data_IF_938631573934
#
_entry.id   IF_938631573934
#
_cell.length_a   1.000
_cell.length_b   1.000
_cell.length_c   1.000
_cell.angle_alpha   90.00
_cell.angle_beta   90.00
_cell.angle_gamma   90.00
#
_symmetry.space_group_name_H-M   'P 1'
#
loop_
_entity.id
_entity.type
_entity.pdbx_description
1 polymer ?
2 polymer ?
#
loop_
_entity_poly.entity_id
_entity_poly.type
_entity_poly.pdbx_seq_one_letter_code
_entity_poly.pdbx_strand_id
2 'polydeoxyribonucleotide' '(DA)(DG)' ?
#
# COMPACT_ATOMS: atom_id res chain seq x y z
N UNK A 1 25.63 -2.95 -4.92
CA UNK A 1 25.38 -2.86 -3.46
C UNK A 1 23.89 -2.81 -3.11
N UNK A 2 23.16 -1.87 -3.72
CA UNK A 2 21.70 -1.70 -3.49
C UNK A 2 20.87 -3.01 -3.44
N UNK A 3 20.17 -3.29 -4.59
CA UNK A 3 19.19 -4.39 -4.70
C UNK A 3 19.73 -5.79 -4.92
N UNK A 4 19.27 -6.71 -4.10
CA UNK A 4 19.68 -8.10 -4.06
C UNK A 4 18.54 -9.03 -4.21
N UNK A 5 18.73 -9.81 -5.24
CA UNK A 5 17.64 -10.65 -5.62
C UNK A 5 17.71 -11.99 -4.94
N UNK A 6 16.71 -12.34 -4.15
CA UNK A 6 16.82 -13.59 -3.40
C UNK A 6 15.81 -14.59 -3.65
N UNK A 7 16.18 -15.81 -3.37
CA UNK A 7 15.25 -16.85 -3.60
C UNK A 7 14.86 -17.36 -2.21
N UNK A 8 13.55 -17.43 -2.01
CA UNK A 8 12.99 -17.87 -0.75
C UNK A 8 12.03 -19.07 -0.81
N UNK A 9 12.15 -19.98 0.16
CA UNK A 9 11.28 -21.16 0.19
C UNK A 9 9.81 -20.71 0.22
N UNK A 10 9.12 -20.84 -0.91
CA UNK A 10 7.73 -20.43 -1.01
C UNK A 10 6.70 -21.54 -0.95
N UNK A 11 5.43 -21.18 -0.63
CA UNK A 11 4.34 -22.16 -0.57
C UNK A 11 4.11 -22.81 -1.94
N UNK A 12 3.73 -24.08 -1.95
CA UNK A 12 3.50 -24.86 -3.16
C UNK A 12 3.26 -24.06 -4.45
N UNK A 13 2.00 -23.65 -4.76
CA UNK A 13 1.95 -22.90 -6.00
C UNK A 13 2.03 -21.38 -5.72
N UNK A 14 3.14 -20.78 -6.11
CA UNK A 14 3.37 -19.35 -5.92
C UNK A 14 2.40 -18.58 -6.80
N UNK A 15 1.31 -18.12 -6.19
CA UNK A 15 0.26 -17.41 -6.92
C UNK A 15 0.28 -15.90 -6.69
N UNK A 16 -0.52 -15.18 -7.47
CA UNK A 16 -0.60 -13.73 -7.35
C UNK A 16 -1.96 -13.25 -6.85
N UNK A 17 -1.96 -12.51 -5.74
CA UNK A 17 -3.17 -11.98 -5.10
C UNK A 17 -3.76 -10.73 -5.74
N UNK A 18 -5.00 -10.84 -6.15
CA UNK A 18 -5.72 -9.73 -6.76
C UNK A 18 -6.98 -9.58 -5.93
N UNK A 19 -7.45 -8.34 -5.80
CA UNK A 19 -8.66 -8.07 -5.03
C UNK A 19 -9.82 -8.11 -5.99
N UNK A 20 -10.96 -8.52 -5.48
CA UNK A 20 -12.17 -8.58 -6.27
C UNK A 20 -13.05 -7.43 -5.77
N UNK A 21 -13.35 -6.44 -6.66
CA UNK A 21 -14.17 -5.31 -6.23
C UNK A 21 -15.53 -5.82 -5.79
N UNK A 22 -16.24 -4.99 -5.02
CA UNK A 22 -17.57 -5.34 -4.55
C UNK A 22 -18.42 -5.69 -5.78
N UNK A 23 -19.19 -6.78 -5.68
CA UNK A 23 -20.04 -7.18 -6.79
C UNK A 23 -19.44 -8.07 -7.87
N UNK A 24 -18.13 -8.33 -7.81
CA UNK A 24 -17.53 -9.21 -8.78
C UNK A 24 -17.43 -10.64 -8.14
N UNK A 25 -17.82 -11.72 -8.87
CA UNK A 25 -17.81 -13.12 -8.37
C UNK A 25 -17.07 -14.17 -9.28
N UNK A 26 -15.98 -14.78 -8.78
CA UNK A 26 -15.24 -15.81 -9.58
C UNK A 26 -15.03 -17.13 -8.88
N UNK A 27 -14.94 -18.17 -9.69
CA UNK A 27 -14.74 -19.52 -9.22
C UNK A 27 -13.49 -20.06 -9.89
N UNK A 28 -12.88 -21.01 -9.21
CA UNK A 28 -11.64 -21.61 -9.66
C UNK A 28 -11.71 -22.17 -11.07
N UNK A 29 -10.60 -22.07 -11.78
CA UNK A 29 -10.56 -22.58 -13.13
C UNK A 29 -11.10 -21.60 -14.14
N UNK A 30 -11.20 -20.33 -13.75
CA UNK A 30 -11.70 -19.30 -14.68
C UNK A 30 -10.63 -18.28 -15.03
N UNK A 31 -10.79 -17.63 -16.16
CA UNK A 31 -9.80 -16.65 -16.55
C UNK A 31 -10.27 -15.25 -16.18
N UNK A 32 -9.31 -14.35 -15.99
CA UNK A 32 -9.57 -13.00 -15.60
C UNK A 32 -8.52 -12.11 -16.23
N UNK A 33 -8.81 -10.84 -16.33
CA UNK A 33 -7.86 -9.89 -16.90
C UNK A 33 -7.32 -9.22 -15.64
N UNK A 34 -6.00 -9.03 -15.50
CA UNK A 34 -5.51 -8.39 -14.27
C UNK A 34 -4.41 -7.36 -14.56
N UNK A 35 -4.11 -6.46 -13.61
CA UNK A 35 -3.03 -5.51 -13.92
C UNK A 35 -1.70 -6.21 -13.66
N UNK A 36 -0.64 -5.72 -14.30
CA UNK A 36 0.70 -6.28 -14.15
C UNK A 36 1.61 -5.15 -14.58
N UNK A 37 2.58 -4.81 -13.74
CA UNK A 37 3.45 -3.69 -14.07
C UNK A 37 2.70 -2.42 -13.73
N UNK A 38 3.44 -1.36 -13.40
CA UNK A 38 2.85 -0.08 -13.04
C UNK A 38 1.67 0.35 -13.91
N UNK A 39 1.45 -0.32 -15.05
CA UNK A 39 0.34 0.05 -15.94
C UNK A 39 0.01 -0.93 -17.07
N UNK A 40 0.41 -2.19 -16.96
CA UNK A 40 0.12 -3.14 -18.04
C UNK A 40 -1.03 -4.11 -17.78
N UNK A 41 -1.49 -4.80 -18.83
CA UNK A 41 -2.59 -5.81 -18.78
C UNK A 41 -2.09 -7.24 -19.06
N UNK A 42 -2.88 -8.24 -18.64
CA UNK A 42 -2.48 -9.66 -18.79
C UNK A 42 -3.61 -10.65 -18.44
N UNK A 43 -3.53 -11.89 -18.94
CA UNK A 43 -4.59 -12.85 -18.62
C UNK A 43 -4.15 -13.91 -17.65
N UNK A 44 -5.03 -14.23 -16.72
CA UNK A 44 -4.68 -15.23 -15.73
C UNK A 44 -5.73 -16.28 -15.51
N UNK A 45 -5.45 -17.16 -14.56
CA UNK A 45 -6.38 -18.22 -14.23
C UNK A 45 -6.48 -18.30 -12.72
N UNK A 46 -7.68 -18.10 -12.18
CA UNK A 46 -7.85 -18.18 -10.74
C UNK A 46 -7.60 -19.63 -10.41
N UNK A 47 -6.89 -19.87 -9.31
CA UNK A 47 -6.59 -21.24 -8.86
C UNK A 47 -7.38 -21.48 -7.58
N UNK A 48 -7.60 -20.40 -6.82
CA UNK A 48 -8.35 -20.43 -5.57
C UNK A 48 -8.78 -19.03 -5.08
N UNK A 49 -9.76 -19.00 -4.19
CA UNK A 49 -10.27 -17.75 -3.64
C UNK A 49 -10.55 -17.93 -2.15
N UNK A 50 -9.97 -17.06 -1.34
CA UNK A 50 -10.18 -17.12 0.10
C UNK A 50 -10.58 -15.75 0.62
N UNK A 51 -10.44 -15.58 1.93
CA UNK A 51 -10.77 -14.35 2.63
C UNK A 51 -9.52 -13.78 3.32
N UNK A 52 -8.35 -13.98 2.72
CA UNK A 52 -7.10 -13.49 3.32
C UNK A 52 -6.01 -13.43 2.26
N UNK A 53 -4.94 -12.72 2.58
CA UNK A 53 -3.78 -12.58 1.68
C UNK A 53 -2.62 -12.15 2.53
N UNK A 54 -1.41 -12.16 1.98
CA UNK A 54 -0.28 -11.76 2.79
C UNK A 54 -0.33 -10.27 3.03
N UNK A 55 -0.80 -9.53 2.04
CA UNK A 55 -0.87 -8.08 2.17
C UNK A 55 -2.31 -7.62 2.43
N UNK A 56 -2.48 -6.43 3.02
CA UNK A 56 -3.85 -5.98 3.27
C UNK A 56 -4.68 -5.87 2.03
N UNK A 57 -5.96 -6.21 2.14
CA UNK A 57 -6.85 -6.10 1.00
C UNK A 57 -6.58 -4.79 0.28
N UNK A 58 -6.68 -3.67 0.98
CA UNK A 58 -6.51 -2.39 0.32
C UNK A 58 -5.21 -2.20 -0.47
N UNK A 59 -4.30 -3.17 -0.41
CA UNK A 59 -3.03 -3.07 -1.13
C UNK A 59 -3.06 -3.88 -2.45
N UNK A 60 -3.82 -4.96 -2.46
CA UNK A 60 -3.96 -5.79 -3.63
C UNK A 60 -4.54 -4.99 -4.77
N UNK A 61 -4.07 -5.25 -6.00
CA UNK A 61 -4.63 -4.54 -7.14
C UNK A 61 -5.95 -5.25 -7.37
N UNK A 62 -6.86 -4.59 -8.06
CA UNK A 62 -8.16 -5.19 -8.27
C UNK A 62 -8.32 -5.81 -9.65
N UNK A 63 -8.89 -7.01 -9.64
CA UNK A 63 -9.18 -7.77 -10.86
C UNK A 63 -9.97 -6.88 -11.81
N UNK A 64 -9.49 -6.78 -13.04
CA UNK A 64 -10.17 -5.96 -14.04
C UNK A 64 -11.40 -6.62 -14.63
N UNK A 65 -11.31 -7.90 -14.91
CA UNK A 65 -12.42 -8.55 -15.52
C UNK A 65 -12.29 -10.04 -15.48
N UNK A 66 -13.44 -10.70 -15.46
CA UNK A 66 -13.52 -12.16 -15.46
C UNK A 66 -13.87 -12.51 -16.89
N UNK A 67 -13.18 -13.47 -17.47
CA UNK A 67 -13.44 -13.87 -18.84
C UNK A 67 -14.34 -15.08 -18.93
N UNK A 68 -14.35 -15.89 -17.89
CA UNK A 68 -15.12 -17.10 -17.90
C UNK A 68 -16.24 -17.19 -16.91
N UNK A 69 -17.45 -17.43 -17.44
CA UNK A 69 -18.62 -17.59 -16.60
C UNK A 69 -18.34 -18.87 -15.80
N UNK A 70 -17.92 -19.90 -16.51
CA UNK A 70 -17.62 -21.18 -15.91
C UNK A 70 -16.18 -21.59 -16.24
N UNK A 71 -15.68 -22.68 -15.61
CA UNK A 71 -14.30 -23.14 -15.87
C UNK A 71 -14.05 -23.48 -17.33
N UNK A 72 -12.97 -22.95 -17.89
CA UNK A 72 -12.65 -23.23 -19.28
C UNK A 72 -12.21 -24.68 -19.37
N UNK A 73 -11.65 -25.14 -18.27
CA UNK A 73 -11.16 -26.51 -18.14
C UNK A 73 -12.27 -27.42 -17.64
N UNK A 74 -12.05 -28.74 -17.70
CA UNK A 74 -13.02 -29.72 -17.23
C UNK A 74 -12.71 -29.98 -15.76
N UNK A 75 -13.70 -30.45 -15.00
CA UNK A 75 -13.46 -30.66 -13.58
C UNK A 75 -12.35 -31.67 -13.33
N UNK A 76 -12.30 -32.73 -14.14
CA UNK A 76 -11.29 -33.78 -13.99
C UNK A 76 -9.89 -33.31 -14.44
N UNK A 77 -9.85 -32.66 -15.60
CA UNK A 77 -8.63 -32.12 -16.16
C UNK A 77 -8.04 -31.17 -15.13
N UNK A 78 -8.87 -30.23 -14.72
CA UNK A 78 -8.46 -29.24 -13.74
C UNK A 78 -7.88 -29.86 -12.47
N UNK A 79 -8.59 -30.78 -11.83
CA UNK A 79 -8.03 -31.34 -10.61
C UNK A 79 -6.64 -31.93 -10.85
N UNK A 80 -6.44 -32.50 -12.04
CA UNK A 80 -5.15 -33.09 -12.37
C UNK A 80 -4.09 -32.03 -12.56
N UNK A 81 -4.36 -31.07 -13.44
CA UNK A 81 -3.44 -29.97 -13.70
C UNK A 81 -2.79 -29.57 -12.36
N UNK A 82 -3.63 -29.12 -11.44
CA UNK A 82 -3.18 -28.70 -10.12
C UNK A 82 -2.32 -29.79 -9.49
N UNK A 83 -2.78 -31.03 -9.56
CA UNK A 83 -2.03 -32.14 -8.95
C UNK A 83 -0.62 -32.30 -9.52
N UNK A 84 -0.51 -32.41 -10.84
CA UNK A 84 0.80 -32.59 -11.47
C UNK A 84 1.72 -31.41 -11.19
N UNK A 85 1.11 -30.24 -11.12
CA UNK A 85 1.86 -29.01 -10.85
C UNK A 85 2.52 -29.15 -9.48
N UNK A 86 1.75 -29.65 -8.53
CA UNK A 86 2.25 -29.82 -7.18
C UNK A 86 3.23 -30.98 -7.05
N UNK A 87 2.80 -32.14 -7.49
CA UNK A 87 3.59 -33.35 -7.41
C UNK A 87 4.97 -33.38 -8.11
N UNK A 88 5.07 -32.77 -9.29
CA UNK A 88 6.32 -32.76 -10.05
C UNK A 88 7.09 -31.44 -9.95
N UNK A 89 6.67 -30.60 -9.04
CA UNK A 89 7.34 -29.33 -8.84
C UNK A 89 7.39 -28.43 -10.09
N UNK A 90 6.22 -28.11 -10.64
CA UNK A 90 6.14 -27.20 -11.79
C UNK A 90 5.31 -25.96 -11.44
N UNK A 91 5.71 -24.81 -11.94
CA UNK A 91 4.87 -23.67 -11.57
C UNK A 91 3.44 -23.89 -12.10
N UNK A 92 2.44 -23.63 -11.25
CA UNK A 92 1.04 -23.81 -11.64
C UNK A 92 0.63 -22.97 -12.85
N UNK A 93 1.18 -21.77 -12.97
CA UNK A 93 0.82 -20.95 -14.11
C UNK A 93 1.39 -21.55 -15.37
N UNK A 94 2.60 -22.12 -15.22
CA UNK A 94 3.35 -22.76 -16.29
C UNK A 94 2.54 -23.92 -16.89
N UNK A 95 2.06 -24.82 -16.04
CA UNK A 95 1.27 -25.95 -16.50
C UNK A 95 -0.02 -25.49 -17.17
N UNK A 96 -0.90 -24.84 -16.40
CA UNK A 96 -2.20 -24.34 -16.89
C UNK A 96 -2.17 -23.61 -18.22
N UNK A 97 -1.38 -22.56 -18.32
CA UNK A 97 -1.36 -21.85 -19.58
C UNK A 97 -0.78 -22.64 -20.74
N UNK A 98 0.05 -23.64 -20.44
CA UNK A 98 0.64 -24.49 -21.48
C UNK A 98 -0.39 -25.51 -21.97
N UNK A 99 -1.05 -26.17 -21.03
CA UNK A 99 -2.08 -27.19 -21.29
C UNK A 99 -3.43 -26.69 -21.88
N UNK A 100 -3.70 -25.40 -21.72
CA UNK A 100 -4.94 -24.86 -22.23
C UNK A 100 -4.98 -25.04 -23.74
N UNK A 101 -3.96 -24.53 -24.47
CA UNK A 101 -3.93 -24.68 -25.93
C UNK A 101 -4.04 -26.15 -26.35
N UNK A 102 -3.30 -27.00 -25.66
CA UNK A 102 -3.31 -28.42 -25.94
C UNK A 102 -4.72 -28.99 -25.74
N UNK A 103 -5.27 -28.85 -24.52
CA UNK A 103 -6.60 -29.37 -24.21
C UNK A 103 -7.77 -28.85 -25.04
N UNK A 104 -7.81 -27.55 -25.32
CA UNK A 104 -8.91 -26.96 -26.09
C UNK A 104 -8.87 -27.29 -27.57
N UNK A 105 -7.67 -27.27 -28.10
CA UNK A 105 -7.43 -27.51 -29.51
C UNK A 105 -7.18 -29.00 -29.71
N UNK B 1 -15.66 -14.56 -2.68
CA UNK B 1 -14.86 -13.91 -1.60
C UNK B 1 -14.03 -12.72 -2.11
N UNK B 2 -13.19 -12.13 -1.25
CA UNK B 2 -12.34 -10.97 -1.57
C UNK B 2 -11.09 -11.15 -2.43
N UNK B 3 -10.14 -11.91 -1.89
CA UNK B 3 -8.88 -12.15 -2.57
C UNK B 3 -8.99 -13.28 -3.59
N UNK B 4 -8.23 -13.13 -4.67
CA UNK B 4 -8.21 -14.10 -5.73
C UNK B 4 -6.76 -14.43 -5.98
N UNK B 5 -6.44 -15.71 -5.86
CA UNK B 5 -5.12 -16.25 -6.08
C UNK B 5 -5.04 -16.62 -7.54
N UNK B 6 -4.48 -15.72 -8.33
CA UNK B 6 -4.41 -15.94 -9.76
C UNK B 6 -3.06 -16.51 -10.14
N UNK B 7 -3.04 -17.30 -11.21
CA UNK B 7 -1.79 -17.86 -11.68
C UNK B 7 -1.41 -17.09 -12.93
N UNK B 8 -0.13 -16.76 -13.04
CA UNK B 8 0.34 -16.03 -14.20
C UNK B 8 1.55 -16.72 -14.78
N UNK B 9 1.72 -16.63 -16.11
CA UNK B 9 2.84 -17.22 -16.86
C UNK B 9 4.10 -16.43 -16.57
N UNK B 10 4.28 -16.09 -15.30
CA UNK B 10 5.40 -15.35 -14.79
C UNK B 10 6.76 -15.80 -15.35
N UNK B 11 7.73 -14.86 -15.42
CA UNK B 11 9.09 -15.06 -15.91
C UNK B 11 9.76 -16.26 -15.24
N UNK B 12 11.06 -16.40 -15.40
CA UNK B 12 11.76 -17.52 -14.81
C UNK B 12 12.25 -17.22 -13.37
N UNK B 13 13.16 -16.24 -13.19
CA UNK B 13 13.66 -15.92 -11.84
C UNK B 13 12.76 -15.05 -10.96
N UNK B 14 11.73 -15.64 -10.38
CA UNK B 14 10.84 -14.89 -9.51
C UNK B 14 11.50 -14.85 -8.13
N UNK B 15 12.11 -13.72 -7.81
CA UNK B 15 12.79 -13.56 -6.53
C UNK B 15 12.26 -12.34 -5.77
N UNK B 16 12.80 -12.11 -4.58
CA UNK B 16 12.40 -10.96 -3.77
C UNK B 16 13.61 -10.04 -3.62
N UNK B 17 13.37 -8.76 -3.31
CA UNK B 17 14.47 -7.80 -3.18
C UNK B 17 14.70 -7.29 -1.75
N UNK B 18 15.98 -7.16 -1.39
CA UNK B 18 16.37 -6.69 -0.05
C UNK B 18 17.66 -5.85 -0.10
N UNK B 19 17.55 -4.56 0.24
CA UNK B 19 18.72 -3.67 0.23
C UNK B 19 19.89 -4.26 1.01
N UNK B 20 21.05 -4.35 0.35
CA UNK B 20 22.27 -4.88 0.95
C UNK B 20 22.86 -3.84 1.91
N UNK B 21 23.31 -4.28 3.11
CA UNK B 21 23.90 -3.39 4.12
C UNK B 21 25.29 -2.84 3.76
N UNK B 22 25.64 -1.73 4.39
CA UNK B 22 26.94 -1.08 4.18
C UNK B 22 28.06 -1.97 4.74
N UNK B 23 29.15 -2.10 3.98
CA UNK B 23 30.27 -2.91 4.43
C UNK B 23 29.91 -4.39 4.47
N UNK B 24 28.71 -4.72 4.01
CA UNK B 24 28.24 -6.09 3.96
C UNK B 24 28.28 -6.55 2.49
N UNK B 25 29.37 -7.20 2.09
CA UNK B 25 29.53 -7.67 0.71
C UNK B 25 29.15 -9.14 0.52
N UNK B 26 28.10 -9.37 -0.27
CA UNK B 26 27.61 -10.72 -0.56
C UNK B 26 27.46 -10.99 -2.05
N UNK B 27 27.63 -12.25 -2.44
CA UNK B 27 27.45 -12.60 -3.83
C UNK B 27 26.47 -13.77 -3.98
N UNK B 28 26.17 -14.12 -5.24
CA UNK B 28 25.24 -15.18 -5.59
C UNK B 28 25.66 -16.54 -5.09
N UNK B 29 24.66 -17.30 -4.62
CA UNK B 29 24.90 -18.63 -4.10
C UNK B 29 24.98 -18.65 -2.58
N UNK B 30 25.09 -17.46 -1.96
CA UNK B 30 25.21 -17.34 -0.50
C UNK B 30 23.90 -17.13 0.26
N UNK B 31 23.69 -17.94 1.29
CA UNK B 31 22.48 -17.83 2.10
C UNK B 31 22.45 -16.52 2.88
N UNK B 32 21.28 -15.90 2.97
CA UNK B 32 21.15 -14.65 3.69
C UNK B 32 19.84 -14.58 4.47
N UNK B 33 19.90 -14.07 5.69
CA UNK B 33 18.70 -13.96 6.51
C UNK B 33 17.95 -12.67 6.22
N UNK B 34 16.69 -12.78 5.81
CA UNK B 34 15.90 -11.58 5.50
C UNK B 34 14.51 -11.54 6.13
N UNK B 35 14.02 -10.32 6.42
CA UNK B 35 12.69 -10.19 7.02
C UNK B 35 11.64 -10.67 6.02
N UNK B 36 10.64 -11.38 6.56
CA UNK B 36 9.56 -11.90 5.74
C UNK B 36 8.26 -11.25 6.16
N UNK B 37 7.83 -10.25 5.40
CA UNK B 37 6.58 -9.54 5.69
C UNK B 37 6.41 -9.01 7.10
N UNK B 38 5.16 -8.93 7.55
CA UNK B 38 4.82 -8.48 8.89
C UNK B 38 5.34 -9.53 9.84
N UNK B 39 6.59 -9.40 10.27
CA UNK B 39 7.08 -10.44 11.15
C UNK B 39 8.56 -10.34 11.50
N UNK B 40 9.25 -11.49 11.55
CA UNK B 40 10.69 -11.59 11.86
C UNK B 40 11.49 -12.42 10.83
N UNK B 41 12.78 -12.64 11.10
CA UNK B 41 13.71 -13.39 10.24
C UNK B 41 13.32 -14.72 9.57
N UNK B 42 14.08 -15.06 8.52
CA UNK B 42 13.96 -16.30 7.72
C UNK B 42 15.09 -16.37 6.68
N UNK B 43 15.66 -17.57 6.52
CA UNK B 43 16.77 -17.79 5.58
C UNK B 43 16.45 -17.78 4.07
N UNK B 44 17.35 -17.20 3.27
CA UNK B 44 17.17 -17.13 1.84
C UNK B 44 18.48 -17.24 1.08
N UNK B 45 18.41 -17.45 -0.24
CA UNK B 45 19.62 -17.58 -1.04
C UNK B 45 19.71 -16.51 -2.13
N UNK B 46 20.81 -15.76 -2.14
CA UNK B 46 21.01 -14.71 -3.12
C UNK B 46 21.29 -15.29 -4.50
N UNK B 47 20.47 -14.89 -5.47
CA UNK B 47 20.59 -15.35 -6.85
C UNK B 47 21.31 -14.28 -7.68
N UNK B 48 20.96 -13.02 -7.43
CA UNK B 48 21.57 -11.92 -8.14
C UNK B 48 21.79 -10.72 -7.23
N UNK B 49 22.75 -9.87 -7.61
CA UNK B 49 23.04 -8.68 -6.85
C UNK B 49 23.08 -7.49 -7.83
N UNK B 50 21.91 -6.93 -8.13
CA UNK B 50 21.84 -5.81 -9.05
C UNK B 50 22.16 -4.47 -8.38
N UNK B 51 21.69 -3.41 -9.04
CA UNK B 51 21.86 -2.03 -8.58
C UNK B 51 20.57 -1.34 -9.00
N UNK B 52 19.55 -2.15 -9.25
CA UNK B 52 18.25 -1.67 -9.69
C UNK B 52 17.10 -2.50 -9.13
N UNK B 53 16.14 -1.81 -8.52
CA UNK B 53 14.96 -2.43 -7.92
C UNK B 53 13.65 -2.00 -8.60
N UNK B 54 12.65 -2.87 -8.53
CA UNK B 54 11.33 -2.62 -9.11
C UNK B 54 10.63 -1.48 -8.32
N UNK B 55 10.91 -1.41 -7.01
CA UNK B 55 10.36 -0.39 -6.11
C UNK B 55 11.44 0.57 -5.62
N UNK B 56 11.05 1.72 -5.03
CA UNK B 56 12.00 2.72 -4.51
C UNK B 56 13.04 2.18 -3.53
N UNK B 57 14.25 2.74 -3.55
CA UNK B 57 15.31 2.30 -2.66
C UNK B 57 15.14 2.92 -1.29
N UNK B 58 13.89 3.28 -0.98
CA UNK B 58 13.54 3.91 0.29
C UNK B 58 12.62 2.98 1.08
N UNK B 59 11.58 2.46 0.42
CA UNK B 59 10.64 1.56 1.06
C UNK B 59 10.91 0.11 0.66
N UNK B 60 12.20 -0.23 0.63
CA UNK B 60 12.64 -1.58 0.30
C UNK B 60 13.05 -2.27 1.59
N UNK B 61 12.52 -3.48 1.81
CA UNK B 61 12.84 -4.25 3.00
C UNK B 61 14.34 -4.56 2.94
N UNK B 62 15.06 -4.23 4.00
CA UNK B 62 16.50 -4.44 4.05
C UNK B 62 16.92 -5.85 4.40
N UNK B 63 18.23 -6.09 4.34
CA UNK B 63 18.78 -7.39 4.65
C UNK B 63 19.22 -7.43 6.12
N UNK B 64 19.71 -8.57 6.56
CA UNK B 64 20.14 -8.71 7.95
C UNK B 64 21.63 -9.06 8.11
N UNK B 65 21.96 -10.32 7.83
CA UNK B 65 23.33 -10.81 7.98
C UNK B 65 23.68 -11.76 6.84
N UNK B 66 24.98 -11.91 6.58
CA UNK B 66 25.44 -12.79 5.52
C UNK B 66 26.04 -14.05 6.15
N UNK B 67 25.26 -15.12 6.15
CA UNK B 67 25.68 -16.38 6.74
C UNK B 67 26.82 -17.06 6.00
N UNK B 68 27.24 -16.51 4.87
CA UNK B 68 28.33 -17.12 4.11
C UNK B 68 29.17 -16.10 3.34
N UNK B 69 30.48 -16.24 3.42
CA UNK B 69 31.39 -15.35 2.73
C UNK B 69 31.66 -15.91 1.34
N UNK B 70 31.60 -17.23 1.25
CA UNK B 70 31.83 -17.96 0.01
C UNK B 70 30.58 -18.77 -0.34
N UNK B 71 30.18 -18.75 -1.63
CA UNK B 71 29.01 -19.46 -2.16
C UNK B 71 29.01 -20.95 -1.85
N UNK B 72 27.98 -21.40 -1.13
CA UNK B 72 27.87 -22.81 -0.78
C UNK B 72 27.82 -23.66 -2.05
N UNK B 73 27.31 -23.08 -3.13
CA UNK B 73 27.21 -23.78 -4.42
C UNK B 73 28.42 -23.38 -5.30
N UNK B 74 28.91 -24.34 -6.09
CA UNK B 74 30.05 -24.10 -6.97
C UNK B 74 29.64 -23.50 -8.31
N UNK B 75 30.56 -22.79 -8.97
CA UNK B 75 30.25 -22.21 -10.27
C UNK B 75 29.75 -23.37 -11.14
N UNK B 76 30.00 -24.59 -10.68
CA UNK B 76 29.63 -25.82 -11.39
C UNK B 76 28.24 -26.33 -11.00
N UNK B 77 28.00 -26.47 -9.71
CA UNK B 77 26.68 -26.91 -9.23
C UNK B 77 25.68 -25.77 -9.56
N UNK B 78 26.14 -24.52 -9.43
CA UNK B 78 25.30 -23.35 -9.73
C UNK B 78 24.81 -23.47 -11.18
N UNK B 79 25.73 -23.30 -12.13
CA UNK B 79 25.36 -23.39 -13.53
C UNK B 79 24.36 -24.52 -13.75
N UNK B 80 24.74 -25.71 -13.27
CA UNK B 80 23.93 -26.93 -13.40
C UNK B 80 22.51 -26.79 -12.81
N UNK B 81 22.43 -26.32 -11.57
CA UNK B 81 21.14 -26.17 -10.91
C UNK B 81 20.18 -25.16 -11.56
N UNK B 82 20.74 -24.09 -12.11
CA UNK B 82 19.92 -23.09 -12.76
C UNK B 82 19.49 -23.65 -14.11
N UNK B 83 20.29 -24.56 -14.67
CA UNK B 83 19.92 -25.13 -15.95
C UNK B 83 18.79 -26.08 -15.67
N UNK B 84 18.94 -26.91 -14.65
CA UNK B 84 17.89 -27.86 -14.29
C UNK B 84 16.56 -27.12 -14.20
N UNK B 85 16.52 -26.09 -13.36
CA UNK B 85 15.31 -25.29 -13.17
C UNK B 85 14.71 -24.77 -14.45
N UNK B 86 15.56 -24.25 -15.32
CA UNK B 86 15.06 -23.71 -16.56
C UNK B 86 14.69 -24.72 -17.62
N UNK B 87 15.42 -25.84 -17.71
CA UNK B 87 15.14 -26.86 -18.70
C UNK B 87 14.01 -27.79 -18.34
N UNK B 88 13.82 -28.05 -17.03
CA UNK B 88 12.77 -28.94 -16.58
C UNK B 88 11.59 -28.19 -15.92
N UNK B 89 11.58 -26.87 -16.03
CA UNK B 89 10.49 -26.05 -15.46
C UNK B 89 10.30 -26.26 -13.96
N UNK B 90 11.28 -25.85 -13.18
CA UNK B 90 11.17 -25.95 -11.72
C UNK B 90 11.57 -24.58 -11.18
N UNK B 91 10.84 -24.08 -10.16
CA UNK B 91 11.16 -22.76 -9.58
C UNK B 91 12.59 -22.78 -9.06
N UNK B 92 13.37 -21.74 -9.36
CA UNK B 92 14.76 -21.67 -8.89
C UNK B 92 14.80 -21.88 -7.40
N UNK B 93 13.84 -21.24 -6.73
CA UNK B 93 13.76 -21.33 -5.29
C UNK B 93 13.92 -22.77 -4.89
N UNK B 94 12.90 -23.53 -5.24
CA UNK B 94 12.78 -24.96 -4.97
C UNK B 94 13.99 -25.85 -5.36
N UNK B 95 14.56 -25.69 -6.56
CA UNK B 95 15.71 -26.53 -6.92
C UNK B 95 16.84 -26.23 -5.94
N UNK B 96 17.20 -24.95 -5.79
CA UNK B 96 18.28 -24.50 -4.89
C UNK B 96 18.14 -24.95 -3.44
N UNK B 97 16.99 -24.66 -2.83
CA UNK B 97 16.81 -25.06 -1.45
C UNK B 97 16.71 -26.55 -1.30
N UNK B 98 15.99 -27.21 -2.20
CA UNK B 98 15.88 -28.67 -2.06
C UNK B 98 17.23 -29.32 -2.30
N UNK B 99 18.03 -28.70 -3.16
CA UNK B 99 19.34 -29.23 -3.50
C UNK B 99 20.39 -29.06 -2.39
N UNK B 100 20.31 -27.96 -1.66
CA UNK B 100 21.31 -27.67 -0.61
C UNK B 100 21.61 -28.84 0.33
N UNK B 101 20.57 -29.43 0.95
CA UNK B 101 20.78 -30.56 1.88
C UNK B 101 21.69 -31.60 1.22
N UNK B 102 21.18 -32.27 0.19
CA UNK B 102 21.93 -33.28 -0.55
C UNK B 102 23.38 -32.83 -0.73
N UNK B 103 23.57 -31.56 -1.08
CA UNK B 103 24.91 -31.02 -1.28
C UNK B 103 25.76 -31.19 -0.03
N UNK B 104 25.18 -30.87 1.13
CA UNK B 104 25.89 -31.00 2.39
C UNK B 104 25.73 -32.40 2.96
N UNK C 1 9.78 22.17 20.56
CA UNK C 1 8.87 23.35 20.57
C UNK C 1 8.94 24.29 19.35
N UNK C 2 9.08 23.75 18.13
CA UNK C 2 9.12 24.65 16.99
C UNK C 2 7.91 24.45 16.07
N UNK C 3 7.42 23.22 16.01
CA UNK C 3 6.28 22.89 15.17
C UNK C 3 5.03 22.88 16.04
N UNK C 4 4.07 23.75 15.74
CA UNK C 4 2.82 23.80 16.51
C UNK C 4 1.70 23.15 15.72
N UNK C 5 1.35 21.94 16.12
CA UNK C 5 0.28 21.21 15.47
C UNK C 5 -1.04 21.92 15.78
N UNK C 6 -1.60 22.61 14.79
CA UNK C 6 -2.84 23.33 15.00
C UNK C 6 -4.09 22.71 14.36
N UNK C 7 -5.21 22.81 15.08
CA UNK C 7 -6.45 22.28 14.57
C UNK C 7 -7.14 23.41 13.82
N UNK C 8 -7.82 23.06 12.73
CA UNK C 8 -8.53 24.03 11.92
C UNK C 8 -9.92 23.54 11.52
N UNK C 9 -10.91 24.46 11.52
CA UNK C 9 -12.32 24.25 11.18
C UNK C 9 -12.60 23.99 9.70
N UNK C 10 -11.82 23.11 9.08
CA UNK C 10 -12.01 22.81 7.66
C UNK C 10 -13.39 22.23 7.31
N UNK C 11 -13.86 22.50 6.09
CA UNK C 11 -15.15 22.05 5.56
C UNK C 11 -15.37 20.53 5.56
N UNK C 12 -16.58 20.16 5.17
CA UNK C 12 -17.06 18.78 5.10
C UNK C 12 -16.01 17.68 4.97
N UNK C 13 -15.59 17.35 3.73
CA UNK C 13 -14.59 16.28 3.66
C UNK C 13 -13.16 16.79 3.38
N UNK C 14 -12.30 16.69 4.40
CA UNK C 14 -10.91 17.13 4.24
C UNK C 14 -10.11 16.14 3.40
N UNK C 15 -9.86 16.52 2.15
CA UNK C 15 -9.13 15.67 1.22
C UNK C 15 -7.80 16.22 0.65
N UNK C 16 -6.94 15.31 0.20
CA UNK C 16 -5.62 15.65 -0.34
C UNK C 16 -5.54 15.65 -1.90
N UNK C 17 -5.24 16.80 -2.52
CA UNK C 17 -5.17 16.90 -3.98
C UNK C 17 -3.85 16.43 -4.57
N UNK C 18 -3.96 15.59 -5.59
CA UNK C 18 -2.81 15.06 -6.31
C UNK C 18 -3.06 15.35 -7.79
N UNK C 19 -2.04 15.14 -8.61
CA UNK C 19 -2.15 15.39 -10.05
C UNK C 19 -2.01 14.05 -10.77
N UNK C 20 -2.60 13.95 -11.96
CA UNK C 20 -2.56 12.72 -12.77
C UNK C 20 -1.39 12.61 -13.74
N UNK C 21 -0.57 11.55 -13.62
CA UNK C 21 0.57 11.39 -14.51
C UNK C 21 0.14 11.48 -15.97
N UNK C 22 1.09 11.26 -16.87
CA UNK C 22 0.83 11.31 -18.31
C UNK C 22 0.14 10.02 -18.79
N UNK C 23 -1.12 10.14 -19.20
CA UNK C 23 -1.85 8.99 -19.68
C UNK C 23 -2.22 7.99 -18.61
N UNK C 24 -2.99 8.44 -17.63
CA UNK C 24 -3.44 7.59 -16.52
C UNK C 24 -4.85 8.06 -16.24
N UNK C 25 -5.73 7.16 -15.80
CA UNK C 25 -7.09 7.59 -15.53
C UNK C 25 -7.67 6.99 -14.27
N UNK C 26 -8.40 7.82 -13.51
CA UNK C 26 -9.03 7.40 -12.27
C UNK C 26 -10.33 8.16 -12.03
N UNK C 27 -11.33 7.46 -11.50
CA UNK C 27 -12.60 8.10 -11.21
C UNK C 27 -12.96 7.92 -9.73
N UNK C 28 -14.12 8.42 -9.36
CA UNK C 28 -14.54 8.32 -7.97
C UNK C 28 -14.65 6.88 -7.47
N UNK C 29 -13.89 6.53 -6.44
CA UNK C 29 -13.99 5.20 -5.88
C UNK C 29 -12.81 4.30 -6.16
N UNK C 30 -11.80 4.81 -6.82
CA UNK C 30 -10.67 3.96 -7.14
C UNK C 30 -9.55 4.20 -6.15
N UNK C 31 -8.83 3.15 -5.80
CA UNK C 31 -7.71 3.32 -4.88
C UNK C 31 -6.52 3.68 -5.76
N UNK C 32 -5.65 4.58 -5.29
CA UNK C 32 -4.46 4.98 -6.04
C UNK C 32 -3.31 5.01 -5.06
N UNK C 33 -2.09 5.03 -5.59
CA UNK C 33 -0.90 5.07 -4.76
C UNK C 33 -0.39 6.50 -4.86
N UNK C 34 -0.10 7.14 -3.74
CA UNK C 34 0.40 8.50 -3.81
C UNK C 34 1.53 8.67 -2.83
N UNK C 35 2.19 9.83 -2.90
CA UNK C 35 3.30 10.14 -2.00
C UNK C 35 2.78 10.94 -0.80
N UNK C 36 3.17 10.49 0.38
CA UNK C 36 2.77 11.14 1.61
C UNK C 36 4.03 11.28 2.45
N UNK C 37 4.22 12.44 3.06
CA UNK C 37 5.40 12.67 3.89
C UNK C 37 6.59 13.10 3.07
N UNK C 38 7.70 12.39 3.23
CA UNK C 38 8.93 12.69 2.52
C UNK C 38 9.58 11.37 2.07
N UNK C 39 9.36 10.33 2.86
CA UNK C 39 9.89 8.99 2.58
C UNK C 39 8.89 8.11 1.82
N UNK C 40 8.09 7.38 2.59
CA UNK C 40 7.09 6.44 2.09
C UNK C 40 5.88 6.96 1.33
N UNK C 41 5.21 6.02 0.67
CA UNK C 41 4.00 6.26 -0.10
C UNK C 41 2.89 5.56 0.67
N UNK C 42 1.65 5.78 0.27
CA UNK C 42 0.52 5.15 0.94
C UNK C 42 -0.60 4.94 -0.05
N UNK C 43 -1.59 4.15 0.33
CA UNK C 43 -2.69 3.94 -0.58
C UNK C 43 -3.84 4.84 -0.26
N UNK C 44 -4.37 5.50 -1.28
CA UNK C 44 -5.51 6.38 -1.06
C UNK C 44 -6.66 6.03 -1.97
N UNK C 45 -7.82 6.60 -1.71
CA UNK C 45 -8.97 6.36 -2.58
C UNK C 45 -9.36 7.73 -3.11
N UNK C 46 -9.70 7.78 -4.37
CA UNK C 46 -10.09 9.02 -4.99
C UNK C 46 -11.54 9.34 -4.64
N UNK C 47 -11.81 10.49 -4.03
CA UNK C 47 -13.20 10.83 -3.71
C UNK C 47 -13.84 11.65 -4.85
N UNK C 48 -13.00 12.16 -5.76
CA UNK C 48 -13.49 12.96 -6.88
C UNK C 48 -12.31 13.53 -7.66
N UNK C 49 -12.60 13.94 -8.90
CA UNK C 49 -11.59 14.49 -9.79
C UNK C 49 -12.14 15.76 -10.41
N UNK C 50 -11.31 16.78 -10.56
CA UNK C 50 -11.78 18.01 -11.16
C UNK C 50 -10.59 18.89 -11.50
N UNK C 51 -10.87 20.00 -12.19
CA UNK C 51 -9.86 20.96 -12.61
C UNK C 51 -9.84 22.11 -11.61
N UNK C 52 -10.05 21.79 -10.34
CA UNK C 52 -10.09 22.80 -9.28
C UNK C 52 -9.22 22.49 -8.06
N UNK C 53 -7.92 22.35 -8.28
CA UNK C 53 -7.01 22.10 -7.17
C UNK C 53 -6.86 23.43 -6.49
N UNK C 54 -7.68 23.67 -5.48
CA UNK C 54 -7.64 24.94 -4.76
C UNK C 54 -6.31 25.19 -4.03
N UNK C 55 -5.23 24.95 -4.77
CA UNK C 55 -3.83 25.12 -4.35
C UNK C 55 -2.93 25.22 -5.61
N UNK C 56 -1.65 25.63 -5.43
CA UNK C 56 -0.66 25.78 -6.52
C UNK C 56 -0.38 24.48 -7.29
N UNK C 57 -0.83 24.44 -8.54
CA UNK C 57 -0.68 23.27 -9.41
C UNK C 57 0.77 23.02 -9.87
N UNK C 58 1.61 22.67 -8.91
CA UNK C 58 3.02 22.38 -9.16
C UNK C 58 3.69 22.15 -7.79
N UNK C 59 3.01 22.58 -6.74
CA UNK C 59 3.49 22.41 -5.38
C UNK C 59 3.06 21.00 -4.98
N UNK C 60 2.02 20.52 -5.66
CA UNK C 60 1.44 19.21 -5.42
C UNK C 60 1.96 18.16 -6.38
N UNK C 61 2.39 17.04 -5.80
CA UNK C 61 2.92 15.92 -6.56
C UNK C 61 1.79 15.24 -7.35
N UNK C 62 2.14 14.18 -8.08
CA UNK C 62 1.18 13.43 -8.91
C UNK C 62 1.12 11.95 -8.57
N UNK C 63 -0.07 11.37 -8.75
CA UNK C 63 -0.33 9.95 -8.48
C UNK C 63 0.72 8.98 -8.96
N UNK C 64 1.01 7.95 -8.17
CA UNK C 64 1.99 6.95 -8.60
C UNK C 64 1.29 5.91 -9.47
N UNK C 65 0.20 5.33 -8.96
CA UNK C 65 -0.54 4.33 -9.72
C UNK C 65 -1.95 4.14 -9.18
N UNK C 66 -2.85 3.65 -10.03
CA UNK C 66 -4.22 3.40 -9.62
C UNK C 66 -4.32 1.90 -9.41
N UNK C 67 -5.02 1.46 -8.38
CA UNK C 67 -5.11 0.03 -8.16
C UNK C 67 -6.42 -0.50 -8.66
N UNK C 68 -7.37 0.41 -8.85
CA UNK C 68 -8.71 0.03 -9.32
C UNK C 68 -9.07 0.58 -10.70
N UNK C 69 -9.39 -0.33 -11.62
CA UNK C 69 -9.79 0.04 -12.97
C UNK C 69 -11.16 0.68 -12.83
N UNK C 70 -12.01 0.01 -12.05
CA UNK C 70 -13.37 0.47 -11.80
C UNK C 70 -13.54 0.53 -10.29
N UNK C 71 -14.41 1.44 -9.78
CA UNK C 71 -14.73 1.66 -8.35
C UNK C 71 -14.81 0.39 -7.52
N UNK C 72 -14.08 0.38 -6.41
CA UNK C 72 -14.05 -0.79 -5.56
C UNK C 72 -15.36 -0.97 -4.79
N UNK C 73 -16.10 0.12 -4.67
CA UNK C 73 -17.39 0.13 -3.97
C UNK C 73 -18.44 0.28 -5.05
N UNK C 74 -19.64 -0.10 -4.68
CA UNK C 74 -20.83 -0.02 -5.49
C UNK C 74 -21.36 1.40 -5.47
N UNK C 75 -21.86 1.88 -6.60
CA UNK C 75 -22.36 3.24 -6.66
C UNK C 75 -23.20 3.64 -5.44
N UNK C 76 -23.99 2.71 -4.89
CA UNK C 76 -24.86 2.97 -3.72
C UNK C 76 -24.16 2.80 -2.36
N UNK C 77 -23.30 1.79 -2.24
CA UNK C 77 -22.56 1.65 -1.00
C UNK C 77 -21.72 2.94 -0.89
N UNK C 78 -21.18 3.40 -2.02
CA UNK C 78 -20.40 4.64 -2.08
C UNK C 78 -21.22 5.83 -1.61
N UNK C 79 -22.37 6.04 -2.24
CA UNK C 79 -23.21 7.16 -1.85
C UNK C 79 -23.43 7.06 -0.34
N UNK C 80 -23.72 5.84 0.11
CA UNK C 80 -24.01 5.57 1.50
C UNK C 80 -22.89 5.84 2.51
N UNK C 81 -21.63 5.66 2.08
CA UNK C 81 -20.46 5.89 2.93
C UNK C 81 -20.19 7.39 3.00
N UNK C 82 -20.10 8.04 1.86
CA UNK C 82 -19.83 9.47 1.87
C UNK C 82 -20.85 10.21 2.72
N UNK C 83 -22.08 9.73 2.72
CA UNK C 83 -23.06 10.41 3.52
C UNK C 83 -22.66 10.20 4.97
N UNK C 84 -22.74 8.96 5.44
CA UNK C 84 -22.38 8.68 6.81
C UNK C 84 -21.17 9.53 7.19
N UNK C 85 -20.14 9.55 6.35
CA UNK C 85 -18.97 10.35 6.71
C UNK C 85 -19.25 11.83 7.00
N UNK C 86 -20.20 12.41 6.28
CA UNK C 86 -20.55 13.83 6.47
C UNK C 86 -21.60 14.05 7.54
N UNK C 87 -22.66 13.25 7.51
CA UNK C 87 -23.71 13.40 8.49
C UNK C 87 -23.13 13.15 9.89
N UNK C 88 -22.45 12.02 10.10
CA UNK C 88 -21.93 11.73 11.42
C UNK C 88 -20.59 12.37 11.76
N UNK C 89 -20.07 13.21 10.89
CA UNK C 89 -18.81 13.88 11.20
C UNK C 89 -17.63 12.94 11.41
N UNK C 90 -17.50 11.92 10.57
CA UNK C 90 -16.35 11.02 10.68
C UNK C 90 -15.48 11.26 9.48
N UNK C 91 -14.16 11.31 9.68
CA UNK C 91 -13.18 11.52 8.61
C UNK C 91 -13.49 10.61 7.41
N UNK C 92 -13.53 11.18 6.21
CA UNK C 92 -13.85 10.40 5.00
C UNK C 92 -12.93 9.23 4.74
N UNK C 93 -11.63 9.46 4.96
CA UNK C 93 -10.65 8.42 4.74
C UNK C 93 -10.66 7.39 5.85
N UNK C 94 -11.32 7.74 6.94
CA UNK C 94 -11.45 6.90 8.12
C UNK C 94 -12.61 5.95 7.83
N UNK C 95 -13.73 6.45 7.31
CA UNK C 95 -14.87 5.58 6.99
C UNK C 95 -14.57 4.68 5.80
N UNK C 96 -14.14 5.25 4.67
CA UNK C 96 -13.85 4.46 3.49
C UNK C 96 -12.92 3.30 3.84
N UNK C 97 -11.71 3.58 4.31
CA UNK C 97 -10.76 2.50 4.64
C UNK C 97 -11.12 1.50 5.74
N UNK C 98 -12.01 1.84 6.67
CA UNK C 98 -12.42 0.89 7.72
C UNK C 98 -13.55 0.03 7.20
N UNK C 99 -14.33 0.58 6.27
CA UNK C 99 -15.45 -0.15 5.69
C UNK C 99 -15.05 -1.05 4.53
N UNK C 100 -13.87 -0.84 3.96
CA UNK C 100 -13.44 -1.68 2.83
C UNK C 100 -13.45 -3.19 3.18
N UNK C 101 -12.64 -3.62 4.15
CA UNK C 101 -12.56 -5.02 4.57
C UNK C 101 -13.86 -5.63 5.04
N UNK C 102 -14.74 -4.81 5.58
CA UNK C 102 -16.00 -5.33 6.08
C UNK C 102 -17.01 -5.53 4.97
N UNK C 103 -16.97 -4.60 4.01
CA UNK C 103 -17.85 -4.62 2.86
C UNK C 103 -17.42 -5.68 1.83
N UNK C 104 -16.12 -5.86 1.66
CA UNK C 104 -15.65 -6.84 0.69
C UNK C 104 -15.68 -8.26 1.25
N UNK C 105 -16.86 -8.87 1.16
CA UNK C 105 -17.10 -10.22 1.64
C UNK C 105 -16.67 -10.36 3.12
N UNK D 2 -7.11 19.27 -13.67
CA UNK D 2 -6.96 17.79 -13.69
C UNK D 2 -6.35 17.20 -12.41
N UNK D 3 -7.08 17.33 -11.31
CA UNK D 3 -6.61 16.82 -10.04
C UNK D 3 -7.59 15.83 -9.45
N UNK D 4 -7.01 14.89 -8.71
CA UNK D 4 -7.76 13.84 -8.04
C UNK D 4 -7.82 14.23 -6.59
N UNK D 5 -9.03 14.35 -6.06
CA UNK D 5 -9.23 14.69 -4.65
C UNK D 5 -9.19 13.35 -3.92
N UNK D 6 -8.03 13.06 -3.34
CA UNK D 6 -7.80 11.79 -2.67
C UNK D 6 -7.98 11.69 -1.17
N UNK D 7 -8.65 10.62 -0.74
CA UNK D 7 -8.87 10.38 0.67
C UNK D 7 -7.83 9.35 1.12
N UNK D 8 -7.16 9.68 2.23
CA UNK D 8 -6.13 8.86 2.88
C UNK D 8 -6.60 8.53 4.28
N UNK D 9 -6.19 7.38 4.85
CA UNK D 9 -6.58 6.97 6.21
C UNK D 9 -5.64 7.52 7.28
N UNK D 10 -5.38 8.82 7.16
CA UNK D 10 -4.49 9.60 8.02
C UNK D 10 -4.71 9.42 9.54
N UNK D 11 -3.65 8.95 10.25
CA UNK D 11 -3.55 8.66 11.70
C UNK D 11 -4.41 9.47 12.64
N UNK D 12 -4.88 8.81 13.71
CA UNK D 12 -5.72 9.40 14.74
C UNK D 12 -6.11 10.88 14.71
N UNK D 13 -5.18 11.81 15.03
CA UNK D 13 -5.63 13.21 14.97
C UNK D 13 -5.04 14.02 13.81
N UNK D 14 -5.77 14.11 12.71
CA UNK D 14 -5.32 14.87 11.54
C UNK D 14 -5.24 16.35 11.91
N UNK D 15 -4.02 16.92 11.85
CA UNK D 15 -3.85 18.31 12.22
C UNK D 15 -2.86 19.01 11.28
N UNK D 16 -2.97 20.33 11.16
CA UNK D 16 -2.11 21.13 10.26
C UNK D 16 -0.91 21.82 10.94
N UNK D 17 0.31 21.33 10.68
CA UNK D 17 1.54 21.87 11.27
C UNK D 17 1.91 23.27 10.84
N UNK D 18 2.40 24.04 11.80
CA UNK D 18 2.83 25.40 11.56
C UNK D 18 4.08 25.65 12.34
N UNK D 19 5.10 26.18 11.68
CA UNK D 19 6.36 26.45 12.37
C UNK D 19 6.20 27.70 13.24
N UNK D 20 6.75 27.64 14.44
CA UNK D 20 6.69 28.74 15.38
C UNK D 20 7.99 29.50 15.24
N UNK D 21 7.91 30.84 15.11
CA UNK D 21 9.11 31.68 14.97
C UNK D 21 10.01 31.79 16.21
N UNK D 22 11.31 31.95 15.94
CA UNK D 22 12.36 32.05 16.97
C UNK D 22 11.92 32.62 18.34
N UNK D 23 10.94 33.50 18.37
CA UNK D 23 10.54 34.03 19.66
C UNK D 23 9.19 33.51 20.16
N UNK D 24 8.33 33.17 19.21
CA UNK D 24 6.99 32.69 19.52
C UNK D 24 6.92 31.38 20.25
N UNK D 25 6.05 31.35 21.26
CA UNK D 25 5.85 30.17 22.10
C UNK D 25 4.36 29.99 22.41
N UNK D 26 3.92 28.75 22.61
CA UNK D 26 2.51 28.44 22.93
C UNK D 26 2.21 27.18 23.75
N UNK D 27 1.00 27.14 24.30
CA UNK D 27 0.59 26.01 25.11
C UNK D 27 -0.59 25.28 24.47
N UNK D 28 -0.59 23.95 24.54
CA UNK D 28 -1.68 23.19 23.96
C UNK D 28 -2.98 23.63 24.59
N UNK D 29 -3.92 24.04 23.74
CA UNK D 29 -5.21 24.48 24.23
C UNK D 29 -5.44 25.98 24.11
N UNK D 30 -4.51 26.65 23.41
CA UNK D 30 -4.54 28.09 23.19
C UNK D 30 -4.77 28.37 21.73
N UNK D 31 -5.36 29.52 21.41
CA UNK D 31 -5.63 29.85 20.02
C UNK D 31 -4.51 30.64 19.38
N UNK D 32 -4.50 30.68 18.06
CA UNK D 32 -3.49 31.41 17.31
C UNK D 32 -4.03 31.76 15.92
N UNK D 33 -3.19 32.38 15.07
CA UNK D 33 -3.56 32.74 13.69
C UNK D 33 -2.50 32.19 12.75
N UNK D 34 -2.91 31.71 11.58
CA UNK D 34 -1.96 31.15 10.61
C UNK D 34 -2.39 31.42 9.16
N UNK D 35 -1.52 31.09 8.18
CA UNK D 35 -1.88 31.32 6.77
C UNK D 35 -2.67 30.08 6.28
N UNK D 36 -3.30 30.19 5.11
CA UNK D 36 -4.06 29.07 4.56
C UNK D 36 -4.19 29.09 3.04
N UNK D 37 -3.20 28.56 2.32
CA UNK D 37 -3.26 28.55 0.86
C UNK D 37 -2.84 29.86 0.24
N UNK D 38 -1.60 30.26 0.49
CA UNK D 38 -1.04 31.51 -0.01
C UNK D 38 -2.10 32.55 -0.37
N UNK D 39 -2.84 33.01 0.63
CA UNK D 39 -3.89 33.99 0.43
C UNK D 39 -4.52 34.52 1.72
N UNK D 40 -5.45 33.74 2.29
CA UNK D 40 -6.19 34.10 3.51
C UNK D 40 -5.64 33.65 4.87
N UNK D 41 -6.22 34.21 5.93
CA UNK D 41 -5.86 33.86 7.28
C UNK D 41 -7.03 33.13 7.98
N UNK D 42 -6.89 32.84 9.27
CA UNK D 42 -7.92 32.10 9.99
C UNK D 42 -7.52 31.96 11.48
N UNK D 43 -8.29 31.21 12.26
CA UNK D 43 -7.88 31.02 13.65
C UNK D 43 -7.90 29.53 13.96
N UNK D 44 -6.92 29.12 14.75
CA UNK D 44 -6.82 27.72 15.11
C UNK D 44 -6.55 27.49 16.57
N UNK D 45 -6.66 26.25 17.00
CA UNK D 45 -6.39 25.96 18.37
C UNK D 45 -5.24 25.00 18.37
N UNK D 46 -4.26 25.28 19.21
CA UNK D 46 -3.12 24.42 19.32
C UNK D 46 -3.58 23.10 19.91
N UNK D 47 -3.32 22.01 19.22
CA UNK D 47 -3.70 20.74 19.78
C UNK D 47 -2.51 20.20 20.56
N UNK D 48 -1.31 20.54 20.08
CA UNK D 48 -0.04 20.11 20.71
C UNK D 48 1.22 20.71 20.07
N UNK D 49 2.36 20.51 20.71
CA UNK D 49 3.61 21.06 20.19
C UNK D 49 4.71 20.00 20.18
N UNK D 50 5.19 19.61 19.00
CA UNK D 50 6.26 18.61 18.94
C UNK D 50 7.59 19.23 18.51
N UNK D 51 8.46 18.40 17.94
CA UNK D 51 9.78 18.87 17.53
C UNK D 51 10.03 18.59 16.07
N UNK D 52 9.10 17.88 15.44
CA UNK D 52 9.19 17.52 14.03
C UNK D 52 7.82 17.25 13.42
N UNK D 53 7.73 17.42 12.10
CA UNK D 53 6.48 17.18 11.40
C UNK D 53 6.71 16.32 10.19
N UNK D 54 5.62 15.81 9.61
CA UNK D 54 5.72 14.96 8.43
C UNK D 54 6.09 15.77 7.20
N UNK D 55 6.61 16.98 7.41
CA UNK D 55 7.04 17.84 6.32
C UNK D 55 8.33 18.57 6.70
N UNK D 56 9.26 18.76 5.76
CA UNK D 56 10.52 19.45 6.07
C UNK D 56 10.45 20.57 7.11
N UNK D 57 11.37 20.51 8.05
CA UNK D 57 11.45 21.43 9.18
C UNK D 57 11.43 22.97 8.93
N UNK D 58 11.33 23.42 7.68
CA UNK D 58 11.28 24.86 7.36
C UNK D 58 10.33 25.20 6.19
N UNK D 59 9.99 24.16 5.43
CA UNK D 59 9.10 24.26 4.27
C UNK D 59 7.68 24.48 4.82
N UNK D 60 7.59 24.77 6.12
CA UNK D 60 6.33 24.97 6.82
C UNK D 60 5.88 26.42 6.98
N UNK D 61 4.59 26.67 6.78
CA UNK D 61 4.05 28.01 6.97
C UNK D 61 4.22 28.32 8.45
N UNK D 62 4.76 29.50 8.76
CA UNK D 62 5.02 29.94 10.13
C UNK D 62 3.86 30.63 10.84
N UNK D 63 3.73 30.42 12.16
CA UNK D 63 2.63 31.03 12.97
C UNK D 63 2.66 32.55 12.94
N UNK D 64 1.51 33.13 12.59
CA UNK D 64 1.33 34.57 12.47
C UNK D 64 1.14 35.35 13.79
N UNK D 65 0.33 34.83 14.72
CA UNK D 65 0.09 35.50 16.00
C UNK D 65 -0.60 34.57 17.02
N UNK D 66 -0.08 34.55 18.26
CA UNK D 66 -0.63 33.71 19.35
C UNK D 66 -1.72 34.45 20.13
N UNK D 67 -2.97 34.07 19.86
CA UNK D 67 -4.14 34.72 20.46
C UNK D 67 -4.59 34.51 21.92
N UNK D 68 -4.03 33.53 22.64
CA UNK D 68 -4.40 33.27 24.06
C UNK D 68 -3.17 32.82 24.82
N UNK D 69 -2.79 33.49 25.90
CA UNK D 69 -1.62 33.03 26.65
C UNK D 69 -2.06 31.89 27.56
N UNK D 70 -3.38 31.80 27.70
CA UNK D 70 -4.07 30.84 28.55
C UNK D 70 -4.89 29.85 27.68
N UNK D 71 -4.88 28.54 28.02
CA UNK D 71 -5.65 27.57 27.22
C UNK D 71 -7.17 27.68 27.54
N UNK D 72 -7.93 28.06 26.52
CA UNK D 72 -9.37 28.28 26.60
C UNK D 72 -10.24 27.12 27.15
N UNK D 73 -9.59 26.04 27.53
CA UNK D 73 -10.27 24.86 28.03
C UNK D 73 -9.75 24.40 29.35
N UNK D 74 -10.63 23.84 30.17
CA UNK D 74 -10.24 23.29 31.45
C UNK D 74 -9.24 22.17 31.17
N UNK D 75 -8.50 21.77 32.19
CA UNK D 75 -7.50 20.73 32.06
C UNK D 75 -8.06 19.32 31.77
N UNK D 76 -9.23 19.01 32.31
CA UNK D 76 -9.86 17.70 32.11
C UNK D 76 -10.65 17.71 30.81
N UNK D 77 -11.56 18.68 30.69
CA UNK D 77 -12.39 18.87 29.53
C UNK D 77 -11.53 18.77 28.30
N UNK D 78 -10.32 19.29 28.37
CA UNK D 78 -9.44 19.18 27.22
C UNK D 78 -8.98 17.74 27.04
N UNK D 79 -8.92 16.98 28.12
CA UNK D 79 -8.51 15.59 28.02
C UNK D 79 -9.74 14.82 27.58
N UNK D 80 -10.91 15.37 27.84
CA UNK D 80 -12.13 14.69 27.49
C UNK D 80 -12.36 14.78 26.00
N UNK D 81 -12.32 16.01 25.48
CA UNK D 81 -12.54 16.25 24.06
C UNK D 81 -11.56 15.49 23.20
N UNK D 82 -10.30 15.47 23.61
CA UNK D 82 -9.26 14.78 22.84
C UNK D 82 -9.49 13.29 22.71
N UNK D 83 -10.25 12.75 23.66
CA UNK D 83 -10.57 11.33 23.69
C UNK D 83 -11.80 11.15 22.80
N UNK D 84 -12.82 11.97 23.04
CA UNK D 84 -14.02 11.88 22.24
C UNK D 84 -13.59 11.93 20.79
N UNK D 85 -12.74 12.90 20.46
CA UNK D 85 -12.30 13.00 19.08
C UNK D 85 -11.72 11.67 18.57
N UNK D 86 -10.99 10.95 19.43
CA UNK D 86 -10.38 9.67 19.05
C UNK D 86 -11.35 8.48 19.06
N UNK D 87 -11.99 8.30 20.21
CA UNK D 87 -12.91 7.20 20.45
C UNK D 87 -14.10 7.14 19.49
N UNK D 88 -14.72 8.30 19.22
CA UNK D 88 -15.86 8.36 18.30
C UNK D 88 -15.40 8.91 16.94
N UNK D 89 -14.13 8.67 16.62
CA UNK D 89 -13.52 9.15 15.39
C UNK D 89 -14.11 10.47 14.91
N UNK D 90 -13.94 11.58 15.62
CA UNK D 90 -14.47 12.81 15.08
C UNK D 90 -13.24 13.65 14.74
N UNK D 91 -13.37 14.53 13.74
CA UNK D 91 -12.17 15.30 13.45
C UNK D 91 -12.04 16.22 14.65
N UNK D 92 -10.88 16.20 15.29
CA UNK D 92 -10.59 17.03 16.46
C UNK D 92 -11.01 18.48 16.26
N UNK D 93 -10.51 19.10 15.18
CA UNK D 93 -10.83 20.47 14.85
C UNK D 93 -12.33 20.70 14.79
N UNK D 94 -13.06 19.62 14.52
CA UNK D 94 -14.50 19.66 14.45
C UNK D 94 -15.01 19.58 15.88
N UNK D 95 -14.34 18.82 16.74
CA UNK D 95 -14.81 18.71 18.12
C UNK D 95 -14.55 19.97 18.90
N UNK D 96 -13.30 20.42 18.89
CA UNK D 96 -12.93 21.64 19.60
C UNK D 96 -13.85 22.82 19.26
N UNK D 97 -13.81 23.28 18.01
CA UNK D 97 -14.63 24.44 17.65
C UNK D 97 -16.14 24.34 17.82
N UNK D 98 -16.68 23.13 17.85
CA UNK D 98 -18.12 23.02 18.04
C UNK D 98 -18.41 22.99 19.55
N UNK D 99 -17.41 22.58 20.34
CA UNK D 99 -17.52 22.50 21.81
C UNK D 99 -17.34 23.84 22.52
N UNK D 100 -16.42 24.66 22.02
CA UNK D 100 -16.13 25.97 22.60
C UNK D 100 -17.39 26.77 22.92
N UNK D 101 -18.19 27.15 21.91
CA UNK D 101 -19.42 27.93 22.12
C UNK D 101 -20.49 27.26 22.98
N UNK D 102 -20.52 25.93 22.98
CA UNK D 102 -21.50 25.25 23.79
C UNK D 102 -20.95 25.35 25.20
N UNK D 103 -19.64 25.31 25.33
CA UNK D 103 -19.01 25.40 26.65
C UNK D 103 -19.14 26.79 27.25
N UNK D 104 -19.47 27.79 26.43
CA UNK D 104 -19.60 29.19 26.90
C UNK D 104 -20.99 29.84 26.70
#
# INVERSE_FOLDING_TARGET
MPVAHVALPVPLPRTFDYLLPEGMTVKAGCRVRVPFGKQQERIGIVVSVSDASELPLNELKAVVEVLDSEPVFTHSVWRLLLWAADYYHHPIGDVLFHALPILLR
MPVAHVALPVPLPRTFDYLLPEGMTVKAGCRVRVPFGKQQERIGIVVSVSDASELPLNELKAVVEVLDSEPVFTHSVWRLLLWAADYYHHPIGDVLFHALPILLR
MPVAHVALPVPLPRTFDYLLPEGMTVKAGCRVRVPFGKQQERIGIVVSVSDASELPLNELKAVVEVLDSEPVFTHSVWRLLLWAADYYHHPIGDVLFHALPILLR
MPVAHVALPVPLPRTFDYLLPEGMTVKAGCRVRVPFGKQQERIGIVVSVSDASELPLNELKAVVEVLDSEPVFTHSVWRLLLWAADYYHHPIGDVLFHALPILLR
#
